data_IF_316263238660
#
_entry.id   IF_316263238660
#
_cell.length_a   1.000
_cell.length_b   1.000
_cell.length_c   1.000
_cell.angle_alpha   90.00
_cell.angle_beta   90.00
_cell.angle_gamma   90.00
#
_symmetry.space_group_name_H-M   'P 1'
#
loop_
_entity.id
_entity.type
_entity.pdbx_description
1 polymer ?
#
# COMPACT_ATOMS: atom_id res chain seq x y z
N UNK A 1 23.96 -13.96 -1.71
CA UNK A 1 22.87 -13.39 -1.02
C UNK A 1 22.21 -13.95 -0.52
N UNK A 2 21.80 -13.75 0.52
CA UNK A 2 20.33 -14.37 0.68
C UNK A 2 19.25 -13.18 0.59
N UNK A 3 18.12 -14.01 -0.13
CA UNK A 3 16.94 -13.45 -0.52
C UNK A 3 16.19 -11.91 0.34
N UNK A 4 15.79 -11.57 -0.47
CA UNK A 4 15.10 -10.40 0.39
C UNK A 4 14.00 -11.26 0.94
N UNK A 5 13.33 -10.99 2.04
CA UNK A 5 12.01 -11.79 2.53
C UNK A 5 11.19 -11.13 3.04
N UNK A 6 9.87 -11.13 2.54
CA UNK A 6 8.57 -10.50 2.46
C UNK A 6 7.50 -11.42 3.23
N UNK A 7 6.85 -10.97 4.32
CA UNK A 7 5.77 -11.36 4.87
C UNK A 7 4.37 -10.01 4.05
N UNK A 8 3.65 -11.23 3.94
CA UNK A 8 2.20 -11.18 3.41
C UNK A 8 1.39 -11.79 4.35
N UNK A 9 0.72 -10.77 5.32
CA UNK A 9 -0.34 -10.58 6.40
C UNK A 9 -1.53 -11.14 5.52
N UNK A 10 -2.22 -12.95 6.16
CA UNK A 10 -2.98 -13.34 6.06
C UNK A 10 -4.28 -13.75 7.22
N UNK A 11 -5.52 -14.13 6.64
CA UNK A 11 -6.56 -13.91 7.85
C UNK A 11 -8.21 -13.76 7.86
N UNK A 12 -9.08 -13.86 7.72
CA UNK A 12 -10.40 -13.53 8.39
C UNK A 12 -10.69 -12.30 7.50
N UNK A 13 -10.51 -12.73 6.23
CA UNK A 13 -11.51 -11.64 5.32
C UNK A 13 -10.03 -10.89 4.76
N UNK A 14 -8.51 -11.06 4.63
CA UNK A 14 -7.80 -10.32 4.00
C UNK A 14 -7.84 -11.42 2.26
N UNK A 15 -8.04 -10.63 1.69
CA UNK A 15 -8.20 -11.49 0.55
C UNK A 15 -7.57 -11.37 -1.10
N UNK A 16 -6.66 -10.07 -0.97
CA UNK A 16 -5.94 -9.85 -2.04
C UNK A 16 -4.31 -10.13 -1.52
N UNK A 17 -4.01 -11.32 -1.09
CA UNK A 17 -2.73 -12.06 -0.57
C UNK A 17 -2.21 -12.86 -1.53
N UNK A 18 -2.88 -13.77 -2.43
CA UNK A 18 -2.16 -14.39 -3.43
C UNK A 18 -1.75 -13.36 -4.47
N UNK A 19 -2.26 -12.34 -4.99
CA UNK A 19 -1.73 -11.40 -6.04
C UNK A 19 -0.25 -10.45 -5.43
N UNK A 20 -0.92 -10.24 -4.09
CA UNK A 20 0.48 -9.20 -3.43
C UNK A 20 1.36 -10.35 -3.18
N UNK A 21 1.54 -11.62 -2.95
CA UNK A 21 2.45 -12.78 -2.88
C UNK A 21 3.14 -13.09 -4.40
N UNK A 22 2.27 -13.00 -4.96
CA UNK A 22 2.92 -13.52 -6.75
C UNK A 22 3.79 -11.91 -7.13
N UNK A 23 3.16 -11.10 -6.96
CA UNK A 23 3.73 -9.00 -7.18
C UNK A 23 4.91 -9.53 -6.45
N UNK A 24 5.12 -9.51 -5.09
CA UNK A 24 6.46 -9.14 -4.42
C UNK A 24 7.57 -10.44 -5.16
N UNK A 25 6.94 -12.04 -5.25
CA UNK A 25 7.79 -13.12 -6.23
C UNK A 25 8.18 -12.25 -7.87
N UNK A 26 7.44 -11.76 -8.35
CA UNK A 26 7.82 -10.89 -9.55
C UNK A 26 8.80 -9.66 -9.18
N UNK A 27 8.74 -9.26 -8.06
CA UNK A 27 9.75 -8.34 -7.78
C UNK A 27 11.16 -8.87 -7.27
N UNK A 28 11.51 -10.24 -7.32
CA UNK A 28 12.34 -10.52 -6.54
C UNK A 28 12.51 -10.97 -5.48
N UNK A 29 11.70 -10.76 -4.67
CA UNK A 29 11.52 -11.24 -3.10
C UNK A 29 11.02 -12.61 -2.90
N UNK A 30 11.61 -13.42 -1.90
CA UNK A 30 11.16 -14.13 -1.13
C UNK A 30 10.14 -14.41 -0.29
N UNK A 31 8.78 -14.11 -0.94
CA UNK A 31 7.49 -13.69 -0.42
C UNK A 31 7.13 -15.42 0.48
N UNK A 32 6.39 -14.77 1.74
CA UNK A 32 5.69 -15.64 2.20
C UNK A 32 4.34 -15.57 2.79
N UNK A 33 3.37 -16.36 2.25
CA UNK A 33 1.77 -15.85 3.44
C UNK A 33 1.50 -16.24 4.63
N UNK A 34 1.53 -15.38 5.36
CA UNK A 34 1.63 -16.16 6.86
C UNK A 34 0.18 -15.40 7.49
N UNK A 35 -0.34 -16.74 8.06
CA UNK A 35 -1.68 -16.25 8.34
C UNK A 35 -1.62 -15.10 9.89
N UNK A 36 -2.63 -14.54 10.31
CA UNK A 36 -2.53 -13.79 11.09
C UNK A 36 -1.86 -14.80 13.03
N UNK A 37 -2.85 -15.58 12.70
CA UNK A 37 -2.59 -16.68 14.27
C UNK A 37 -1.24 -16.81 14.14
N UNK A 38 -0.66 -17.30 13.46
CA UNK A 38 1.08 -17.80 13.06
C UNK A 38 2.01 -16.63 13.78
N UNK A 39 1.65 -15.34 13.43
CA UNK A 39 2.04 -14.97 14.42
C UNK A 39 1.68 -13.71 15.75
N UNK A 40 0.41 -14.32 16.02
CA UNK A 40 0.15 -13.71 17.23
C UNK A 40 0.44 -14.75 18.47
N UNK A 41 0.21 -16.11 17.93
CA UNK A 41 -0.30 -17.41 19.16
C UNK A 41 1.15 -18.37 18.86
N UNK A 42 2.04 -17.94 17.77
CA UNK A 42 3.06 -19.42 17.49
C UNK A 42 2.06 -20.55 17.34
N UNK A 43 0.99 -20.66 17.00
CA UNK A 43 -0.21 -21.81 16.72
C UNK A 43 -0.38 -22.21 15.49
N UNK A 44 0.28 -21.36 14.49
CA UNK A 44 -0.27 -21.39 12.87
C UNK A 44 0.59 -23.09 12.31
N UNK A 45 0.52 -23.27 10.96
CA UNK A 45 1.06 -24.45 10.25
C UNK A 45 2.34 -24.29 10.59
N UNK A 46 3.07 -22.99 10.82
CA UNK A 46 4.95 -22.63 11.25
C UNK A 46 4.61 -22.18 12.48
N UNK A 47 4.39 -22.23 13.57
CA UNK A 47 5.15 -22.06 14.88
C UNK A 47 6.65 -21.10 15.35
N UNK A 48 7.64 -21.26 14.17
CA UNK A 48 8.69 -20.63 14.42
C UNK A 48 8.31 -19.28 13.23
N UNK A 49 7.48 -18.88 13.17
CA UNK A 49 7.24 -17.23 12.26
C UNK A 49 7.93 -16.76 13.09
N UNK A 50 8.96 -16.19 13.08
CA UNK A 50 9.69 -14.98 13.73
C UNK A 50 9.88 -13.71 12.41
N UNK A 51 8.65 -12.30 12.88
CA UNK A 51 9.00 -11.19 12.15
C UNK A 51 10.24 -10.95 12.32
N UNK A 52 11.10 -10.90 12.86
CA UNK A 52 12.61 -10.63 12.95
C UNK A 52 13.07 -10.63 11.45
N UNK A 53 13.03 -11.55 11.18
CA UNK A 53 13.56 -12.59 9.61
C UNK A 53 13.25 -11.79 8.73
N UNK A 54 12.58 -11.21 8.56
CA UNK A 54 11.63 -10.64 7.17
C UNK A 54 12.11 -9.28 7.24
N UNK A 55 12.55 -8.27 5.45
CA UNK A 55 12.30 -7.50 5.58
C UNK A 55 11.32 -6.46 5.26
N UNK A 56 10.72 -6.95 4.40
CA UNK A 56 9.24 -6.55 4.23
C UNK A 56 8.21 -6.89 4.81
N UNK A 57 7.16 -6.03 5.24
CA UNK A 57 5.83 -6.50 5.86
C UNK A 57 4.98 -6.10 4.99
N UNK A 58 3.62 -6.65 4.85
CA UNK A 58 2.59 -6.18 3.70
C UNK A 58 1.26 -6.69 4.46
N UNK A 59 0.99 -5.96 4.67
CA UNK A 59 -0.75 -5.40 5.43
C UNK A 59 -1.45 -5.44 3.96
N UNK A 60 -1.86 -6.46 3.68
CA UNK A 60 -3.12 -6.69 2.29
C UNK A 60 -4.60 -6.13 2.22
N UNK A 61 -4.82 -6.04 0.68
CA UNK A 61 -6.04 -5.35 1.19
C UNK A 61 -7.00 -6.44 0.92
N UNK A 62 -8.47 -6.50 1.29
CA UNK A 62 -9.64 -7.09 1.47
C UNK A 62 -10.65 -6.47 2.51
N UNK A 63 -11.14 -7.14 3.60
CA UNK A 63 -12.59 -6.79 4.36
C UNK A 63 -11.76 -7.92 5.41
N UNK A 64 -10.93 -7.16 6.57
CA UNK A 64 -10.21 -7.73 7.35
C UNK A 64 -11.72 -8.29 8.72
N UNK A 65 -12.31 -9.42 8.76
CA UNK A 65 -13.01 -9.51 10.00
C UNK A 65 -14.46 -8.42 9.57
N UNK A 66 -14.94 -8.94 8.17
CA UNK A 66 -15.68 -8.31 6.88
C UNK A 66 -15.97 -6.81 7.35
N UNK A 67 -15.07 -6.44 7.92
CA UNK A 67 -14.99 -4.89 8.21
C UNK A 67 -15.96 -4.48 9.45
N UNK A 68 -16.25 -5.31 10.28
CA UNK A 68 -16.83 -5.30 11.78
C UNK A 68 -16.29 -3.53 12.38
N UNK A 69 -17.14 -2.74 12.72
CA UNK A 69 -16.44 -1.92 13.65
C UNK A 69 -15.67 -0.75 12.82
N UNK A 70 -15.61 -0.75 11.20
CA UNK A 70 -14.92 -0.01 10.26
C UNK A 70 -13.87 -0.65 10.13
N UNK A 71 -13.88 -0.47 8.53
CA UNK A 71 -12.29 -1.43 7.81
C UNK A 71 -11.24 -1.10 8.50
N UNK A 72 -10.43 -2.59 8.72
CA UNK A 72 -9.14 -2.25 8.89
C UNK A 72 -8.65 -2.27 11.08
N UNK A 73 -10.23 -1.78 11.57
CA UNK A 73 -10.30 -1.72 13.05
C UNK A 73 -10.38 -2.95 13.52
N UNK A 74 -10.62 -4.02 13.38
CA UNK A 74 -10.22 -5.46 14.03
C UNK A 74 -9.21 -5.75 14.21
N UNK A 75 -8.53 -5.60 12.93
CA UNK A 75 -7.14 -5.87 12.21
C UNK A 75 -6.49 -6.00 13.14
N UNK A 76 -5.99 -4.07 13.21
CA UNK A 76 -5.19 -3.01 13.79
C UNK A 76 -5.31 -3.14 15.48
N UNK A 77 -6.37 -3.88 16.00
CA UNK A 77 -6.55 -4.25 17.75
C UNK A 77 -5.89 -5.20 18.14
N UNK A 78 -5.98 -6.16 16.89
CA UNK A 78 -5.53 -7.72 17.05
C UNK A 78 -4.26 -7.32 16.97
N UNK A 79 -3.55 -6.65 16.16
CA UNK A 79 -2.20 -6.73 16.07
C UNK A 79 -1.66 -5.81 17.20
N UNK A 80 -2.15 -4.76 17.54
CA UNK A 80 -1.37 -3.57 18.67
C UNK A 80 -1.32 -4.32 19.62
N UNK A 81 -2.36 -5.25 19.96
CA UNK A 81 -2.80 -5.58 21.63
C UNK A 81 -1.68 -6.89 21.58
N UNK A 82 -1.34 -7.99 20.51
CA UNK A 82 -0.39 -9.22 21.09
C UNK A 82 0.44 -8.86 20.12
N UNK A 83 0.88 -8.19 19.22
CA UNK A 83 2.18 -7.91 18.22
C UNK A 83 2.71 -6.81 18.33
N UNK A 84 2.41 -5.86 18.77
CA UNK A 84 2.64 -4.54 18.86
C UNK A 84 4.23 -4.06 18.98
N UNK A 85 4.94 -4.45 19.65
CA UNK A 85 6.34 -4.60 20.30
C UNK A 85 7.36 -5.37 18.82
N UNK A 86 6.55 -6.15 18.74
CA UNK A 86 7.04 -6.68 17.36
C UNK A 86 7.35 -6.03 15.93
N UNK A 87 6.47 -5.10 15.74
CA UNK A 87 6.14 -4.47 14.68
C UNK A 87 7.08 -3.16 15.16
N UNK A 88 6.81 -2.74 16.52
CA UNK A 88 7.86 -1.22 16.82
C UNK A 88 9.43 -1.72 16.23
N UNK A 89 9.62 -2.69 16.73
CA UNK A 89 11.27 -3.50 16.44
C UNK A 89 11.55 -3.64 15.50
N UNK A 90 10.51 -3.97 14.42
CA UNK A 90 10.61 -4.29 12.96
C UNK A 90 10.59 -2.62 12.41
N UNK A 91 10.23 -1.76 12.56
CA UNK A 91 9.92 -0.34 12.41
C UNK A 91 11.42 0.44 12.62
N UNK A 92 12.26 0.53 14.11
CA UNK A 92 12.90 0.46 14.26
C UNK A 92 14.70 -0.28 13.75
N UNK A 93 14.34 -1.08 13.42
CA UNK A 93 15.14 -2.28 12.54
C UNK A 93 15.07 -1.21 11.34
N UNK A 94 14.54 -0.40 10.83
CA UNK A 94 14.64 0.21 9.28
C UNK A 94 14.08 -0.72 8.04
N UNK A 95 13.28 -1.72 8.78
CA UNK A 95 12.76 -2.50 7.54
C UNK A 95 11.55 -1.88 7.25
N UNK A 96 11.00 -2.75 6.08
CA UNK A 96 9.65 -1.69 5.08
C UNK A 96 8.55 -2.35 5.59
N UNK A 97 7.34 -1.44 5.63
CA UNK A 97 5.94 -1.50 5.93
C UNK A 97 5.30 -1.23 4.52
N UNK A 98 4.22 -1.66 4.06
CA UNK A 98 3.30 -1.38 3.62
C UNK A 98 1.99 -2.28 3.78
N UNK A 99 1.01 -1.01 3.57
CA UNK A 99 -0.60 -1.12 3.63
C UNK A 99 -1.33 -0.70 2.17
N UNK A 100 -1.97 -1.85 2.05
CA UNK A 100 -2.62 -1.85 0.38
C UNK A 100 -4.37 -1.84 0.60
N UNK A 101 -5.19 -0.84 0.17
CA UNK A 101 -6.77 -0.79 0.67
C UNK A 101 -6.89 -0.63 2.23
N UNK A 102 -7.88 -1.94 2.70
CA UNK A 102 -7.84 -2.60 3.59
C UNK A 102 -6.60 -2.67 5.04
N UNK A 103 -5.50 -3.10 4.21
CA UNK A 103 -4.42 -2.74 4.92
C UNK A 103 -3.57 -1.68 5.09
N UNK A 104 -4.00 -0.25 4.31
CA UNK A 104 -3.95 0.94 4.59
C UNK A 104 -4.55 1.42 5.69
N UNK A 105 -6.20 1.54 5.77
CA UNK A 105 -6.46 1.60 6.68
C UNK A 105 -6.65 0.82 8.25
N UNK A 106 -5.91 -0.31 8.61
CA UNK A 106 -5.02 -1.17 9.59
C UNK A 106 -4.16 -0.24 9.80
N UNK A 107 -3.08 0.21 9.13
CA UNK A 107 -1.88 1.06 9.78
C UNK A 107 -2.01 2.19 10.09
N UNK A 108 -3.36 3.32 9.52
CA UNK A 108 -3.80 4.58 10.41
C UNK A 108 -4.27 4.17 11.60
N UNK A 109 -5.24 2.92 11.46
CA UNK A 109 -5.91 2.34 12.95
C UNK A 109 -4.88 2.17 13.81
N UNK A 110 -3.94 1.85 13.52
CA UNK A 110 -2.62 1.17 14.16
C UNK A 110 -1.94 2.74 14.90
N UNK A 111 -1.87 3.31 14.49
CA UNK A 111 -1.35 4.88 14.14
C UNK A 111 0.04 5.05 13.49
N UNK A 112 -0.03 3.75 12.92
CA UNK A 112 1.55 3.74 12.43
C UNK A 112 1.68 4.81 11.16
N UNK A 113 0.77 5.55 10.84
CA UNK A 113 0.11 6.60 9.60
C UNK A 113 -0.57 7.53 10.01
N UNK A 114 -0.29 8.60 9.82
CA UNK A 114 1.03 9.75 9.55
C UNK A 114 2.02 9.30 10.04
N UNK A 115 2.16 8.50 11.63
CA UNK A 115 3.65 8.80 12.30
C UNK A 115 4.52 9.52 12.41
N UNK A 116 3.77 11.25 12.67
CA UNK A 116 4.29 12.55 12.67
C UNK A 116 5.22 12.68 14.06
N UNK A 117 6.52 12.71 13.38
CA UNK A 117 7.51 13.04 14.29
C UNK A 117 8.04 11.69 14.95
N UNK A 118 7.93 10.71 14.39
CA UNK A 118 8.28 9.51 14.49
C UNK A 118 7.03 9.12 15.61
N UNK A 119 5.95 9.46 16.21
CA UNK A 119 5.47 8.83 16.85
C UNK A 119 4.15 7.71 16.43
N UNK A 120 4.27 6.72 16.89
CA UNK A 120 3.43 5.84 15.88
C UNK A 120 2.16 5.16 16.92
N UNK A 121 1.95 5.75 17.67
CA UNK A 121 1.09 5.81 18.55
C UNK A 121 -0.60 6.77 17.89
N UNK A 122 0.00 7.49 17.84
CA UNK A 122 -1.31 8.29 17.43
C UNK A 122 -1.82 8.08 16.27
N UNK A 123 -3.45 8.60 16.43
CA UNK A 123 -4.17 8.32 15.07
C UNK A 123 -4.66 9.56 14.89
N UNK A 124 -3.98 10.48 13.75
CA UNK A 124 -4.42 12.11 13.45
C UNK A 124 -5.36 11.74 12.38
N UNK A 125 -5.47 10.52 11.27
CA UNK A 125 -6.06 10.85 10.32
C UNK A 125 -6.74 9.50 9.99
N UNK A 126 -7.70 9.50 8.87
CA UNK A 126 -8.64 8.56 8.96
C UNK A 126 -9.19 8.32 7.28
N UNK A 127 -9.07 6.53 7.25
CA UNK A 127 -10.21 6.68 5.91
C UNK A 127 -11.45 5.79 6.23
N UNK A 128 -12.24 6.46 5.52
CA UNK A 128 -14.02 6.18 5.99
C UNK A 128 -15.06 5.96 4.44
N UNK A 129 -16.00 6.04 4.81
CA UNK A 129 -16.67 5.93 3.56
C UNK A 129 -16.65 6.42 2.53
N UNK A 130 -16.72 6.16 1.25
CA UNK A 130 -16.80 6.68 0.07
C UNK A 130 -18.37 8.01 -0.08
N UNK A 131 -18.10 9.00 -0.37
CA UNK A 131 -19.05 9.92 -0.73
C UNK A 131 -20.14 9.25 -1.50
N UNK A 132 -20.02 8.61 -2.66
CA UNK A 132 -21.06 7.82 -2.93
C UNK A 132 -21.80 7.07 -2.10
N UNK A 133 -21.31 6.40 -1.05
CA UNK A 133 -21.99 5.49 0.19
C UNK A 133 -22.09 3.77 -0.81
N UNK A 134 -21.27 4.08 -1.83
CA UNK A 134 -21.11 2.77 -2.73
C UNK A 134 -19.61 2.51 -2.89
N UNK A 135 -19.74 0.76 -3.04
CA UNK A 135 -18.96 0.29 -3.36
C UNK A 135 -17.46 0.89 -4.87
N UNK A 136 -16.72 0.91 -4.87
CA UNK A 136 -16.33 1.51 -6.15
C UNK A 136 -15.08 0.75 -6.58
N UNK A 137 -15.05 0.37 -8.18
CA UNK A 137 -14.62 -0.51 -8.45
C UNK A 137 -14.31 -0.05 -9.85
N UNK A 138 -12.96 0.46 -10.10
CA UNK A 138 -12.62 1.25 -10.84
C UNK A 138 -11.15 1.53 -11.45
N UNK A 139 -10.59 2.01 -12.63
CA UNK A 139 -9.05 2.49 -12.55
C UNK A 139 -8.80 4.15 -12.25
N UNK A 140 -7.90 4.52 -11.96
CA UNK A 140 -7.43 5.58 -11.18
C UNK A 140 -6.02 6.01 -11.63
N UNK A 141 -5.98 7.39 -12.24
CA UNK A 141 -4.52 7.82 -12.28
C UNK A 141 -3.61 8.48 -11.41
N UNK A 142 -2.72 8.38 -10.49
CA UNK A 142 -2.09 9.11 -9.75
C UNK A 142 -1.36 9.69 -10.22
N UNK A 143 -1.02 11.03 -9.40
CA UNK A 143 0.02 12.10 -9.54
C UNK A 143 1.07 11.41 -8.13
N UNK A 144 2.20 11.02 -8.51
CA UNK A 144 3.45 10.90 -7.15
C UNK A 144 4.22 12.24 -7.08
N UNK A 145 4.34 12.47 -5.62
CA UNK A 145 5.02 13.71 -5.04
C UNK A 145 6.32 13.03 -5.45
N UNK A 146 7.18 14.00 -6.19
CA UNK A 146 8.69 13.98 -6.72
C UNK A 146 9.15 13.64 -4.83
N UNK A 147 8.95 14.87 -4.29
CA UNK A 147 9.76 14.93 -3.61
C UNK A 147 9.49 14.07 -1.72
N UNK A 148 8.84 13.29 -2.03
CA UNK A 148 8.33 12.31 -1.00
C UNK A 148 9.84 11.44 -0.69
N UNK A 149 9.57 11.12 0.78
CA UNK A 149 10.43 10.05 1.36
C UNK A 149 10.65 9.05 0.70
N UNK A 150 9.27 8.94 0.42
CA UNK A 150 8.04 7.56 0.13
C UNK A 150 9.43 6.85 -0.96
N UNK A 151 10.08 5.22 -0.25
CA UNK A 151 11.03 4.66 -0.46
C UNK A 151 10.37 3.38 -1.91
N UNK A 152 9.17 3.36 -1.48
CA UNK A 152 7.68 2.39 -2.49
C UNK A 152 7.78 3.43 -4.09
N UNK A 153 7.78 4.25 -3.84
CA UNK A 153 7.34 5.15 -5.28
C UNK A 153 8.48 5.94 -5.89
N UNK A 154 9.85 5.90 -6.10
CA UNK A 154 11.35 6.27 -6.20
C UNK A 154 10.82 6.06 -7.73
N UNK A 155 11.15 6.85 -8.40
CA UNK A 155 11.61 6.96 -9.83
C UNK A 155 10.01 7.25 -10.79
N UNK A 156 8.80 6.95 -9.88
CA UNK A 156 7.59 7.09 -10.25
C UNK A 156 7.34 8.73 -9.97
N UNK A 157 6.52 8.82 -11.31
CA UNK A 157 5.73 10.38 -11.22
C UNK A 157 4.05 10.32 -11.72
N UNK A 158 4.06 9.49 -11.63
CA UNK A 158 2.81 9.02 -12.59
C UNK A 158 2.49 7.48 -12.34
N UNK A 159 1.05 6.75 -12.48
CA UNK A 159 0.61 5.43 -12.57
C UNK A 159 -0.19 5.23 -12.62
N UNK A 160 -1.32 4.24 -13.01
CA UNK A 160 -2.42 3.90 -13.01
C UNK A 160 -3.00 2.76 -11.94
N UNK A 161 -3.96 2.51 -11.47
CA UNK A 161 -4.05 1.65 -10.41
C UNK A 161 -5.73 1.22 -10.54
N UNK A 162 -5.86 -0.14 -9.86
CA UNK A 162 -7.59 -0.18 -9.70
C UNK A 162 -7.46 0.40 -8.30
N UNK A 163 -8.61 0.36 -8.11
CA UNK A 163 -9.26 0.65 -6.73
C UNK A 163 -10.74 -0.14 -6.66
N UNK A 164 -10.81 -0.52 -5.15
CA UNK A 164 -11.71 -1.86 -5.11
C UNK A 164 -12.20 -1.30 -3.31
N UNK A 165 -13.12 -0.50 -3.10
CA UNK A 165 -13.37 0.06 -1.84
C UNK A 165 -14.30 0.61 -1.77
N UNK A 166 -15.03 0.66 -0.55
CA UNK A 166 -16.60 1.21 0.30
C UNK A 166 -16.21 1.94 1.22
N UNK A 167 -14.73 1.95 1.93
CA UNK A 167 -14.33 3.03 2.83
C UNK A 167 -13.02 3.43 2.32
N UNK A 168 -12.98 4.57 1.30
CA UNK A 168 -11.38 4.48 0.43
C UNK A 168 -11.27 6.64 0.55
N UNK A 169 -11.70 7.04 1.43
CA UNK A 169 -12.02 8.23 1.48
C UNK A 169 -11.69 8.75 2.91
N UNK A 170 -9.69 9.56 2.47
CA UNK A 170 -8.96 9.71 3.47
C UNK A 170 -9.47 11.21 3.75
N UNK A 171 -9.11 11.25 5.08
CA UNK A 171 -10.19 12.40 5.93
C UNK A 171 -9.04 12.96 7.17
N UNK A 172 -8.80 14.18 7.55
CA UNK A 172 -7.87 14.90 8.45
C UNK A 172 -8.45 15.83 9.06
N UNK A 173 -7.56 16.76 9.52
CA UNK A 173 -7.91 18.07 10.38
C UNK A 173 -7.48 18.70 9.09
N UNK A 174 -7.72 20.15 8.95
CA UNK A 174 -6.95 21.03 7.78
C UNK A 174 -5.19 21.58 8.66
N UNK A 175 -5.27 21.25 9.97
CA UNK A 175 -3.64 21.18 10.16
C UNK A 175 -2.79 20.30 10.17
N UNK A 176 -3.52 18.74 9.98
CA UNK A 176 -2.72 17.53 9.97
C UNK A 176 -2.37 17.54 8.00
N UNK A 177 -3.30 17.99 7.46
CA UNK A 177 -3.32 18.25 6.01
C UNK A 177 -2.11 19.13 5.51
N UNK A 178 -2.07 20.02 6.13
CA UNK A 178 -0.80 21.30 6.11
C UNK A 178 0.21 20.34 6.52
N UNK A 179 0.23 19.60 7.20
CA UNK A 179 1.78 18.96 8.18
C UNK A 179 2.30 17.87 7.18
N UNK A 180 1.13 17.23 6.15
CA UNK A 180 1.60 16.10 5.62
C UNK A 180 2.07 16.71 4.25
N UNK A 181 1.38 17.59 3.99
CA UNK A 181 2.12 18.43 2.22
C UNK A 181 3.45 19.03 2.92
N UNK A 182 3.80 19.84 4.09
CA UNK A 182 4.86 20.40 4.46
C UNK A 182 6.31 19.75 4.53
N UNK A 183 6.03 18.25 4.97
CA UNK A 183 6.82 17.35 5.13
C UNK A 183 7.07 16.41 4.22
N UNK A 184 5.90 16.34 2.98
CA UNK A 184 6.31 15.52 1.64
C UNK A 184 5.72 13.88 2.14
N UNK A 185 4.73 13.72 2.98
CA UNK A 185 4.17 12.43 3.94
C UNK A 185 2.96 12.12 2.25
N UNK A 186 2.03 13.64 1.43
CA UNK A 186 1.63 12.95 0.82
C UNK A 186 2.32 12.45 -0.40
N UNK A 187 1.83 10.75 -0.55
CA UNK A 187 3.32 10.70 -1.69
C UNK A 187 2.24 10.26 -3.47
N UNK A 188 1.09 9.97 -3.24
CA UNK A 188 0.35 9.60 -3.93
C UNK A 188 -1.74 10.55 -4.21
N UNK A 189 -1.79 11.74 -5.49
CA UNK A 189 -2.95 11.82 -5.05
C UNK A 189 -3.93 11.50 -6.43
N UNK A 190 -4.95 11.21 -6.72
CA UNK A 190 -5.54 11.10 -7.65
C UNK A 190 -5.33 12.12 -8.68
N UNK A 191 -5.32 12.04 -9.82
CA UNK A 191 -5.22 12.70 -10.78
C UNK A 191 -6.25 12.64 -12.27
N UNK A 192 -5.94 13.26 -13.11
CA UNK A 192 -6.79 13.31 -14.21
C UNK A 192 -5.47 12.45 -15.37
N UNK A 193 -6.11 12.17 -16.18
CA UNK A 193 -5.42 11.67 -17.45
C UNK A 193 -4.07 12.57 -17.64
N UNK A 194 -3.97 13.74 -17.76
CA UNK A 194 -3.06 14.47 -18.28
C UNK A 194 -1.56 15.01 -16.63
N UNK A 195 -2.45 14.38 -15.51
CA UNK A 195 -1.14 14.04 -14.47
C UNK A 195 -1.60 15.50 -14.01
N UNK A 196 -2.65 16.16 -14.10
CA UNK A 196 -3.18 17.41 -12.78
C UNK A 196 -4.00 16.78 -11.65
N UNK A 197 -3.85 17.37 -10.80
CA UNK A 197 -4.64 16.72 -9.50
C UNK A 197 -6.67 16.51 -9.36
N UNK A 198 -7.17 15.77 -9.26
CA UNK A 198 -8.57 15.61 -9.43
C UNK A 198 -9.42 16.99 -9.16
N UNK A 199 -8.85 17.15 -8.14
CA UNK A 199 -9.69 18.94 -7.49
C UNK A 199 -10.95 18.53 -6.81
N UNK A 200 -11.03 17.19 -5.85
CA UNK A 200 -12.05 16.61 -6.10
C UNK A 200 -13.18 15.98 -7.05
N UNK A 201 -13.17 16.23 -8.06
CA UNK A 201 -13.94 16.05 -8.82
C UNK A 201 -13.78 14.53 -9.41
N UNK A 202 -15.18 14.02 -9.28
CA UNK A 202 -15.60 12.44 -10.01
C UNK A 202 -15.50 12.97 -11.39
N UNK A 203 -14.78 11.44 -12.26
CA UNK A 203 -15.07 10.30 -11.78
C UNK A 203 -13.39 10.24 -11.43
N UNK A 204 -12.41 10.97 -11.59
CA UNK A 204 -10.97 10.86 -11.03
C UNK A 204 -10.60 10.96 -9.75
N UNK A 205 -11.56 11.64 -8.99
CA UNK A 205 -11.34 10.85 -7.49
C UNK A 205 -12.45 10.66 -6.99
N UNK A 206 -12.17 9.21 -6.64
CA UNK A 206 -13.43 8.23 -6.79
C UNK A 206 -14.36 7.94 -5.82
N UNK A 207 -13.83 8.65 -4.44
CA UNK A 207 -14.01 8.21 -3.10
C UNK A 207 -14.20 10.05 -2.55
N UNK A 208 -13.99 10.86 -2.96
CA UNK A 208 -14.27 12.07 -2.54
C UNK A 208 -12.93 12.58 -0.89
N UNK A 209 -11.80 11.58 -1.75
CA UNK A 209 -10.68 12.07 -0.79
C UNK A 209 -9.90 13.47 -0.42
N UNK A 210 -9.72 13.89 0.79
CA UNK A 210 -9.44 15.38 0.74
C UNK A 210 -8.17 15.52 0.35
N UNK A 211 -8.07 16.95 -0.49
CA UNK A 211 -6.90 16.90 -1.45
C UNK A 211 -6.54 15.90 -2.25
N UNK A 212 -7.40 15.30 -2.62
CA UNK A 212 -7.15 14.10 -3.79
C UNK A 212 -6.55 12.88 -3.03
N UNK A 213 -6.13 12.94 -1.80
CA UNK A 213 -4.96 11.76 -1.03
C UNK A 213 -5.38 10.73 -1.46
N UNK A 214 -4.49 9.82 -2.16
CA UNK A 214 -4.68 8.48 -2.22
C UNK A 214 -3.82 7.50 -1.57
N UNK A 215 -2.83 8.10 -1.42
CA UNK A 215 -1.45 7.17 -0.55
C UNK A 215 -0.37 8.38 0.10
N UNK A 216 -0.54 7.93 1.54
CA UNK A 216 0.72 8.74 2.60
C UNK A 216 1.72 7.64 3.25
N UNK A 217 3.17 8.58 3.35
CA UNK A 217 4.09 7.58 4.14
C UNK A 217 4.28 8.10 5.35
N UNK A 218 4.96 7.46 6.23
CA UNK A 218 5.81 8.00 7.66
C UNK A 218 7.08 9.10 6.89
N UNK A 219 7.21 9.80 7.98
CA UNK A 219 8.23 10.78 7.60
C UNK A 219 9.90 9.82 7.45
N UNK A 220 9.77 8.82 7.56
CA UNK A 220 11.37 8.06 6.66
C UNK A 220 10.98 7.31 5.42
N UNK A 221 9.76 7.50 5.18
CA UNK A 221 8.96 7.07 3.97
C UNK A 221 9.23 5.21 3.64
N UNK A 222 9.58 4.65 4.83
CA UNK A 222 9.33 3.46 4.67
C UNK A 222 8.19 2.60 5.31
N UNK A 223 7.02 3.60 5.85
CA UNK A 223 5.95 2.80 6.12
C UNK A 223 5.07 3.68 5.34
N UNK A 224 4.10 2.75 4.43
CA UNK A 224 3.49 3.56 3.18
C UNK A 224 1.98 2.96 3.35
N UNK A 225 1.17 3.76 2.69
CA UNK A 225 0.02 3.69 2.49
C UNK A 225 -1.09 3.84 1.28
N UNK A 226 -1.39 3.03 0.61
CA UNK A 226 -2.68 3.71 -0.60
C UNK A 226 -3.67 3.22 -0.35
N UNK A 227 -4.78 3.42 -1.10
CA UNK A 227 -5.88 3.03 -1.08
C UNK A 227 -6.14 2.14 -2.30
N UNK A 228 -5.45 2.40 -3.20
CA UNK A 228 -5.20 1.85 -4.92
C UNK A 228 -4.56 0.64 -5.05
N UNK A 229 -4.91 -0.23 -5.59
CA UNK A 229 -4.05 -1.76 -5.62
C UNK A 229 -3.15 -2.03 -6.34
N UNK A 230 -1.43 -1.86 -6.26
CA UNK A 230 -0.49 -2.22 -7.18
C UNK A 230 -0.57 -3.85 -7.54
N UNK A 231 -0.67 -4.18 -6.71
CA UNK A 231 -0.67 -6.00 -6.77
C UNK A 231 -1.72 -6.62 -8.00
N UNK A 232 -3.17 -5.91 -8.14
CA UNK A 232 -4.19 -5.91 -8.93
C UNK A 232 -3.29 -5.60 -10.22
N UNK A 233 -2.24 -5.04 -10.73
CA UNK A 233 -1.46 -4.54 -11.97
C UNK A 233 -0.23 -5.30 -11.69
N UNK A 234 -0.06 -6.36 -11.82
CA UNK A 234 1.02 -7.13 -12.35
C UNK A 234 1.29 -7.89 -13.46
N UNK A 235 0.18 -7.89 -13.98
CA UNK A 235 0.88 -8.22 -15.45
C UNK A 235 -0.32 -6.81 -16.80
N UNK A 236 0.45 -6.74 -17.84
CA UNK A 236 0.08 -5.76 -19.25
C UNK A 236 -1.34 -5.79 -18.86
N UNK A 237 -2.39 -7.36 -19.03
CA UNK A 237 -3.49 -7.66 -19.81
C UNK A 237 -4.52 -7.32 -18.48
N UNK A 238 -3.66 -7.15 -17.10
CA UNK A 238 -4.88 -6.38 -15.81
C UNK A 238 -5.85 -4.97 -17.04
N UNK A 239 -5.15 -4.28 -17.29
CA UNK A 239 -5.40 -3.13 -17.95
C UNK A 239 -6.70 -3.14 -18.72
N UNK A 240 -7.88 -2.46 -18.15
CA UNK A 240 -9.05 -3.19 -19.22
C UNK A 240 -8.49 -1.90 -20.46
N UNK A 241 -8.05 -1.21 -21.15
CA UNK A 241 -7.86 -0.73 -22.35
C UNK A 241 -6.08 -1.43 -22.59
N UNK A 242 -6.02 -2.50 -22.36
CA UNK A 242 -4.21 -3.00 -22.58
C UNK A 242 -4.57 -3.45 -23.98
N UNK A 243 -5.27 -3.61 -25.00
CA UNK A 243 -5.52 -3.93 -26.39
C UNK A 243 -4.95 -2.70 -27.11
N UNK A 244 -5.65 -1.30 -26.74
CA UNK A 244 -5.11 -0.15 -27.34
C UNK A 244 -3.88 0.30 -26.62
N UNK A 245 -3.26 -0.10 -25.76
CA UNK A 245 -2.15 0.69 -25.19
C UNK A 245 -1.20 -0.53 -26.38
N UNK A 246 -1.33 -1.67 -26.43
CA UNK A 246 -0.56 -2.28 -26.91
C UNK A 246 -0.37 -2.09 -28.41
N UNK A 247 -1.24 -1.53 -28.97
CA UNK A 247 -1.37 -0.99 -30.66
C UNK A 247 -0.40 0.15 -30.46
N UNK A 248 -0.75 1.41 -28.97
CA UNK A 248 0.18 2.45 -29.62
C UNK A 248 1.68 1.72 -29.63
N UNK A 249 2.16 1.37 -28.44
CA UNK A 249 3.60 0.47 -27.92
C UNK A 249 4.03 0.04 -29.50
N UNK A 250 2.78 -0.86 -30.44
CA UNK A 250 3.93 -1.15 -31.38
C UNK A 250 4.04 -0.39 -32.27
N UNK A 251 3.22 0.84 -32.51
CA UNK A 251 3.44 1.72 -33.45
C UNK A 251 4.56 2.71 -33.27
N UNK A 252 5.02 2.49 -31.93
CA UNK A 252 5.87 3.73 -31.78
C UNK A 252 7.37 2.68 -31.44
N UNK A 253 7.30 1.04 -31.61
CA UNK A 253 8.15 0.47 -31.81
C UNK A 253 8.53 -0.30 -30.36
N UNK A 254 7.79 0.35 -29.32
CA UNK A 254 8.34 0.36 -27.98
C UNK A 254 7.71 -1.92 -27.68
N UNK A 255 8.74 -2.68 -27.10
CA UNK A 255 8.17 -3.70 -26.62
C UNK A 255 7.68 -3.58 -25.03
N UNK A 256 6.86 -4.35 -24.81
CA UNK A 256 6.70 -4.66 -23.22
C UNK A 256 7.31 -5.32 -22.60
N UNK A 257 7.90 -4.85 -21.65
CA UNK A 257 8.77 -5.88 -21.04
C UNK A 257 8.61 -6.86 -20.27
N UNK A 258 8.38 -8.18 -20.43
CA UNK A 258 8.23 -9.22 -19.84
C UNK A 258 6.70 -9.23 -18.76
N UNK A 259 6.10 -8.09 -20.16
CA UNK A 259 4.36 -8.43 -19.51
C UNK A 259 3.83 -7.83 -18.49
N UNK A 260 4.84 -7.34 -17.91
CA UNK A 260 4.65 -6.63 -16.28
C UNK A 260 4.28 -5.72 -16.44
N UNK A 261 2.85 -5.34 -15.66
CA UNK A 261 2.11 -3.93 -15.02
C UNK A 261 2.46 -3.41 -14.27
N UNK A 262 2.55 -2.30 -14.21
CA UNK A 262 3.28 -0.84 -13.65
C UNK A 262 3.39 -1.00 -11.99
N UNK A 263 2.17 -1.64 -11.64
CA UNK A 263 1.97 -1.80 -10.22
C UNK A 263 3.39 -2.81 -9.23
N UNK A 264 4.18 -3.32 -10.40
CA UNK A 264 5.43 -4.08 -9.70
C UNK A 264 6.42 -3.21 -9.09
N UNK A 265 6.55 -2.09 -10.19
CA UNK A 265 7.32 -1.32 -9.76
C UNK A 265 7.54 -0.73 -8.20
N UNK A 266 5.87 -0.54 -7.98
CA UNK A 266 6.17 -0.34 -6.32
C UNK A 266 6.63 -1.58 -5.21
N UNK A 267 6.73 -2.72 -5.65
CA UNK A 267 7.15 -4.00 -5.24
C UNK A 267 9.00 -3.75 -5.48
N UNK A 268 8.79 -3.90 -6.35
CA UNK A 268 10.66 -3.52 -7.32
C UNK A 268 11.32 -2.68 -6.22
N UNK A 269 11.03 -1.34 -6.28
CA UNK A 269 11.70 -0.49 -5.51
C UNK A 269 11.91 -0.62 -3.82
N UNK A 270 10.97 -1.56 -3.24
CA UNK A 270 10.92 -2.01 -1.81
C UNK A 270 12.27 -3.34 -1.87
N UNK A 271 12.47 -4.18 -2.86
CA UNK A 271 12.82 -5.10 -2.79
C UNK A 271 14.45 -4.62 -3.03
N UNK A 272 14.56 -3.54 -4.28
CA UNK A 272 15.73 -2.87 -4.49
C UNK A 272 16.53 -1.96 -2.93
N UNK A 273 15.84 -1.34 -2.37
CA UNK A 273 15.93 -0.53 -1.41
C UNK A 273 16.69 -1.81 -0.18
N UNK A 274 15.95 -2.89 0.24
CA UNK A 274 16.34 -3.93 1.08
C UNK A 274 17.69 -4.40 0.44
N UNK A 275 18.03 -5.25 -0.72
CA UNK A 275 19.18 -5.62 -1.13
C UNK A 275 20.05 -4.52 -1.28
N UNK A 276 20.15 -3.27 -1.44
CA UNK A 276 21.35 -2.33 -1.19
C UNK A 276 22.11 -1.83 0.31
N UNK A 277 20.85 -2.12 1.27
CA UNK A 277 20.43 -1.65 2.11
C UNK A 277 21.24 -3.03 3.32
N UNK A 278 20.98 -3.82 3.12
CA UNK A 278 21.27 -5.36 4.15
C UNK A 278 22.00 -5.97 3.11
N UNK A 279 22.47 -5.41 1.87
CA UNK A 279 23.41 -6.29 1.32
C UNK A 279 22.61 -7.79 0.95
N UNK A 280 22.04 -8.35 0.83
CA UNK A 280 21.11 -9.46 0.50
C UNK A 280 20.39 -9.95 -0.86
#
# INVERSE_FOLDING_TARGET
MSPVRALVLTGYGLNCDYETDYALKLAGAESHRVHINELISGQGSNPDVDLSTFHILVFGGGFAWADDHGAGVVLASKIKFNIGEQIERFIRDGKLVIGICNGFQSLVNLGLLPGFRGDYQERSVALTYNDSGNFIDTWVNLKINPETPCLFTKGISHIELPVRHGEGKFYASTEDIESLFESNQVVAQYANEDGNPASGQWPENPNGSLEDIAGICDPTGRIFGLMPHPEGFNHFTNHPNWTEKKRILEKERKSIKNHEGDGIRIFRNAVEYISERYKV
#
